data_IF_290029738809
#
_entry.id   IF_290029738809
#
_cell.length_a   1.000
_cell.length_b   1.000
_cell.length_c   1.000
_cell.angle_alpha   90.00
_cell.angle_beta   90.00
_cell.angle_gamma   90.00
#
_symmetry.space_group_name_H-M   'P 1'
#
loop_
_entity.id
_entity.type
_entity.pdbx_description
1 polymer ?
#
# COMPACT_ATOMS: atom_id res chain seq x y z
N UNK A 1 -10.96 25.30 -18.96
CA UNK A 1 -11.78 24.16 -18.89
C UNK A 1 -11.43 23.09 -19.94
N UNK A 2 -10.55 22.20 -19.19
CA UNK A 2 -9.97 20.89 -20.30
C UNK A 2 -10.69 19.51 -20.08
N UNK A 3 -11.11 18.33 -20.95
CA UNK A 3 -11.61 16.93 -21.31
C UNK A 3 -10.09 16.03 -21.08
N UNK A 4 -10.66 15.05 -19.97
CA UNK A 4 -9.40 14.28 -19.55
C UNK A 4 -10.30 12.56 -19.48
N UNK A 5 -9.56 12.28 -19.52
CA UNK A 5 -9.87 10.33 -19.55
C UNK A 5 -8.82 10.03 -18.05
N UNK A 6 -9.28 9.24 -17.21
CA UNK A 6 -8.47 8.35 -16.26
C UNK A 6 -7.75 6.86 -16.75
N UNK A 7 -6.67 7.23 -17.30
CA UNK A 7 -5.98 5.75 -18.06
C UNK A 7 -5.44 5.27 -16.40
N UNK A 8 -5.57 3.60 -16.40
CA UNK A 8 -4.83 2.35 -15.61
C UNK A 8 -4.44 1.82 -16.41
N UNK A 9 -2.87 0.95 -15.87
CA UNK A 9 -2.36 0.57 -16.36
C UNK A 9 -2.13 -1.15 -15.67
N UNK A 10 -2.21 -1.28 -14.07
CA UNK A 10 -2.95 -2.36 -13.24
C UNK A 10 -3.89 -2.22 -12.99
N UNK A 11 -4.11 -3.56 -12.67
CA UNK A 11 -5.35 -3.76 -12.04
C UNK A 11 -5.95 -3.03 -10.74
N UNK A 12 -5.17 -2.69 -9.65
CA UNK A 12 -4.80 -1.83 -8.98
C UNK A 12 -3.59 -1.24 -9.07
N UNK A 13 -3.72 0.16 -8.75
CA UNK A 13 -2.95 1.27 -9.60
C UNK A 13 -3.46 2.93 -9.19
N UNK A 14 -2.31 3.90 -9.42
CA UNK A 14 -2.88 4.81 -9.38
C UNK A 14 -3.17 5.18 -11.16
N UNK A 15 -4.53 5.99 -11.28
CA UNK A 15 -5.00 6.52 -12.27
C UNK A 15 -4.40 8.05 -12.83
N UNK A 16 -3.88 7.80 -14.08
CA UNK A 16 -3.06 8.95 -14.63
C UNK A 16 -4.15 9.61 -15.54
N UNK A 17 -4.25 10.86 -15.77
CA UNK A 17 -5.19 11.44 -16.72
C UNK A 17 -4.38 12.20 -17.65
N UNK A 18 -5.12 11.83 -19.07
CA UNK A 18 -4.68 12.16 -20.24
C UNK A 18 -6.11 12.75 -21.26
N UNK A 19 -5.27 13.63 -22.02
CA UNK A 19 -6.38 14.37 -23.31
C UNK A 19 -6.58 13.02 -23.81
N UNK A 20 -8.29 12.95 -23.79
CA UNK A 20 -9.26 12.14 -24.78
C UNK A 20 -8.61 12.70 -26.31
N UNK A 21 -8.18 13.95 -27.15
CA UNK A 21 -8.89 14.67 -27.70
C UNK A 21 -10.29 14.35 -28.32
N UNK A 22 -10.68 14.17 -29.78
CA UNK A 22 -11.78 14.04 -29.94
C UNK A 22 -12.90 12.73 -29.66
N UNK A 23 -11.77 11.78 -28.64
CA UNK A 23 -12.18 10.20 -28.44
C UNK A 23 -13.47 10.57 -27.54
N UNK A 24 -14.36 9.87 -27.70
CA UNK A 24 -15.40 9.71 -26.67
C UNK A 24 -15.11 7.97 -26.04
N UNK A 25 -14.53 8.08 -24.95
CA UNK A 25 -14.15 6.77 -24.29
C UNK A 25 -14.93 6.52 -22.81
N UNK A 26 -15.85 4.91 -22.99
CA UNK A 26 -15.87 4.59 -22.02
C UNK A 26 -15.09 3.98 -20.58
N UNK A 27 -15.83 3.62 -19.39
CA UNK A 27 -14.88 2.76 -18.85
C UNK A 27 -14.80 1.57 -18.92
N UNK A 28 -13.54 0.80 -18.73
CA UNK A 28 -13.14 -0.88 -19.69
C UNK A 28 -12.69 -0.39 -21.45
N UNK A 29 -12.39 0.56 -21.52
CA UNK A 29 -11.76 0.84 -23.26
C UNK A 29 -10.68 0.93 -22.71
N UNK A 30 -9.58 0.02 -23.60
CA UNK A 30 -8.09 -0.08 -24.02
C UNK A 30 -7.65 0.59 -24.61
N UNK A 31 -6.37 1.65 -24.14
CA UNK A 31 -6.08 2.51 -25.10
C UNK A 31 -4.48 2.93 -25.29
N UNK A 32 -4.07 3.16 -26.20
CA UNK A 32 -2.48 3.31 -26.10
C UNK A 32 -2.05 5.02 -25.98
N UNK A 33 -1.31 4.96 -24.82
CA UNK A 33 -1.11 6.29 -24.90
C UNK A 33 0.75 6.16 -24.36
N UNK A 34 1.16 7.04 -24.29
CA UNK A 34 3.05 7.36 -23.91
C UNK A 34 2.72 8.13 -22.53
N UNK A 35 3.90 7.25 -22.27
CA UNK A 35 4.40 7.18 -20.20
C UNK A 35 5.54 8.05 -20.38
N UNK A 36 6.28 7.77 -19.07
CA UNK A 36 7.62 7.88 -19.15
C UNK A 36 8.27 6.50 -19.33
N UNK A 37 7.72 5.60 -19.51
CA UNK A 37 8.31 4.10 -19.76
C UNK A 37 8.30 3.71 -21.55
N UNK A 38 7.28 5.19 -22.28
CA UNK A 38 7.53 4.61 -23.62
C UNK A 38 5.92 4.15 -24.06
N UNK A 39 5.49 3.76 -24.73
CA UNK A 39 4.34 3.48 -25.29
C UNK A 39 3.65 2.44 -24.07
N UNK A 40 2.58 2.07 -23.76
CA UNK A 40 1.78 1.54 -22.80
C UNK A 40 0.24 1.89 -23.58
N UNK A 41 -0.30 0.02 -22.84
CA UNK A 41 -1.44 -0.03 -22.98
C UNK A 41 -2.19 -0.09 -21.67
N UNK A 42 -3.24 1.04 -21.36
CA UNK A 42 -4.05 1.14 -20.67
C UNK A 42 -5.36 1.40 -20.57
N UNK A 43 -6.39 0.92 -19.72
CA UNK A 43 -7.78 0.75 -19.43
C UNK A 43 -7.86 2.03 -18.74
N UNK A 44 -9.24 2.46 -19.48
CA UNK A 44 -10.12 3.61 -19.32
C UNK A 44 -10.75 2.85 -17.91
N UNK A 45 -9.95 3.91 -16.90
CA UNK A 45 -10.80 3.86 -15.80
C UNK A 45 -11.92 4.67 -15.07
N UNK A 46 -11.59 5.92 -15.94
CA UNK A 46 -12.36 7.56 -16.08
C UNK A 46 -13.00 7.80 -17.03
N UNK A 47 -14.04 7.77 -17.10
CA UNK A 47 -14.63 7.83 -19.33
C UNK A 47 -14.52 9.94 -18.92
N UNK A 48 -14.31 10.48 -20.50
CA UNK A 48 -14.15 11.51 -20.44
C UNK A 48 -15.53 12.27 -19.58
N UNK A 49 -14.45 13.48 -18.66
CA UNK A 49 -14.76 14.15 -17.77
C UNK A 49 -14.40 16.05 -17.83
N UNK A 50 -15.21 16.68 -17.69
CA UNK A 50 -14.55 17.81 -17.74
C UNK A 50 -14.04 18.73 -17.08
N UNK A 51 -13.33 19.12 -16.48
CA UNK A 51 -12.36 19.90 -15.40
C UNK A 51 -11.60 21.13 -15.37
N UNK A 52 -11.53 21.81 -14.71
CA UNK A 52 -11.20 23.24 -14.59
C UNK A 52 -10.19 23.13 -14.82
N UNK A 53 -9.09 23.71 -15.65
CA UNK A 53 -7.48 24.11 -15.64
C UNK A 53 -6.58 24.68 -14.72
N UNK A 54 -7.39 24.76 -13.24
CA UNK A 54 -6.92 24.91 -12.59
C UNK A 54 -6.39 23.51 -11.73
N UNK A 55 -7.20 22.47 -12.16
CA UNK A 55 -7.49 21.66 -11.08
C UNK A 55 -6.13 20.70 -12.03
N UNK A 56 -5.72 20.97 -13.14
CA UNK A 56 -4.55 20.32 -13.74
C UNK A 56 -2.98 20.44 -13.39
N UNK A 57 -2.22 19.92 -12.71
CA UNK A 57 -1.54 20.30 -12.15
C UNK A 57 0.70 20.02 -12.88
N UNK A 58 -0.08 19.80 -14.37
CA UNK A 58 0.84 18.86 -15.60
C UNK A 58 0.03 18.95 -16.46
N UNK A 59 0.49 19.58 -17.76
CA UNK A 59 0.27 19.74 -19.18
C UNK A 59 -0.16 17.80 -19.40
N UNK A 60 -1.71 17.75 -19.72
CA UNK A 60 -1.86 16.46 -20.25
C UNK A 60 -1.46 16.14 -21.07
N UNK A 61 -1.06 14.77 -21.39
CA UNK A 61 -0.06 14.27 -22.56
C UNK A 61 -1.40 13.59 -23.49
N UNK A 62 -1.23 13.48 -25.06
CA UNK A 62 -2.26 13.22 -25.09
C UNK A 62 -2.73 12.42 -25.57
N UNK A 63 -3.75 11.18 -25.68
CA UNK A 63 -3.83 10.15 -26.11
C UNK A 63 -3.65 10.34 -27.78
N UNK A 64 -2.80 8.16 -27.85
CA UNK A 64 -2.23 8.11 -29.41
C UNK A 64 -3.24 7.50 -29.84
N UNK A 65 -4.07 6.79 -29.29
CA UNK A 65 -5.43 6.10 -29.86
C UNK A 65 -5.82 4.59 -29.28
N UNK A 66 -7.26 4.60 -29.80
CA UNK A 66 -7.46 3.32 -28.86
C UNK A 66 -6.95 1.89 -29.88
N UNK A 67 -6.50 1.09 -28.30
CA UNK A 67 -6.61 -0.39 -28.59
C UNK A 67 -7.05 -1.07 -29.55
N UNK A 68 -6.54 -1.65 -30.52
CA UNK A 68 -7.15 -2.33 -31.82
C UNK A 68 -6.82 -4.00 -31.05
N UNK A 69 -7.71 -4.96 -31.60
CA UNK A 69 -7.79 -6.42 -31.56
C UNK A 69 -5.70 -7.31 -31.65
N UNK A 70 -5.21 -6.62 -32.53
CA UNK A 70 -4.10 -7.05 -32.25
C UNK A 70 -2.99 -6.20 -31.49
N UNK A 71 -3.31 -5.63 -30.54
CA UNK A 71 -2.55 -5.06 -29.55
C UNK A 71 -3.15 -5.76 -28.41
N UNK A 72 -4.14 -6.31 -28.21
CA UNK A 72 -4.54 -7.06 -27.50
C UNK A 72 -4.31 -8.72 -27.27
N UNK A 73 -3.87 -8.85 -28.76
CA UNK A 73 -3.43 -10.40 -28.85
C UNK A 73 -1.35 -9.79 -28.42
N UNK A 74 -1.08 -9.00 -29.07
CA UNK A 74 0.21 -8.29 -28.63
C UNK A 74 0.39 -8.49 -27.03
N UNK A 75 -0.22 -7.97 -26.16
CA UNK A 75 -0.23 -8.38 -25.03
C UNK A 75 -0.43 -9.46 -24.56
N UNK A 76 -1.30 -10.29 -25.04
CA UNK A 76 -1.20 -11.26 -24.90
C UNK A 76 -0.15 -12.54 -24.89
N UNK A 77 0.76 -12.45 -26.28
CA UNK A 77 2.09 -12.61 -26.69
C UNK A 77 2.75 -12.44 -25.51
N UNK A 78 2.94 -10.87 -25.36
CA UNK A 78 3.95 -10.65 -24.08
C UNK A 78 3.79 -11.33 -23.22
N UNK A 79 2.73 -11.33 -22.40
CA UNK A 79 2.05 -12.33 -21.14
C UNK A 79 3.06 -13.81 -21.38
N UNK A 80 2.88 -14.50 -22.66
CA UNK A 80 4.15 -16.09 -22.35
C UNK A 80 5.21 -15.84 -22.45
N UNK A 81 5.54 -14.48 -23.45
CA UNK A 81 7.15 -14.12 -23.34
C UNK A 81 7.99 -14.41 -21.62
N UNK A 82 6.72 -13.14 -21.18
CA UNK A 82 7.27 -12.98 -19.91
C UNK A 82 7.12 -14.10 -18.89
N UNK A 83 6.44 -15.37 -19.05
CA UNK A 83 6.98 -16.19 -18.19
C UNK A 83 8.06 -17.36 -18.46
N UNK A 84 8.05 -17.31 -19.65
CA UNK A 84 9.49 -17.77 -20.57
C UNK A 84 10.53 -16.85 -19.98
N UNK A 85 11.28 -15.83 -20.22
CA UNK A 85 12.02 -14.72 -19.68
C UNK A 85 12.29 -14.86 -18.02
N UNK A 86 11.18 -15.40 -17.56
CA UNK A 86 10.86 -15.32 -16.10
C UNK A 86 12.05 -16.61 -15.94
N UNK A 87 11.53 -17.79 -16.16
CA UNK A 87 12.07 -18.86 -15.84
C UNK A 87 13.43 -19.34 -16.19
N UNK A 88 14.03 -18.74 -17.51
CA UNK A 88 15.62 -18.02 -18.11
C UNK A 88 16.27 -17.14 -17.22
N UNK A 89 15.77 -16.14 -16.51
CA UNK A 89 16.17 -15.37 -15.60
C UNK A 89 16.48 -15.83 -14.46
N UNK A 90 15.66 -16.65 -13.82
CA UNK A 90 16.17 -17.55 -12.36
C UNK A 90 16.79 -18.77 -12.57
N UNK A 91 17.42 -19.29 -13.61
CA UNK A 91 18.21 -20.19 -14.21
C UNK A 91 19.91 -19.31 -13.84
N UNK A 92 19.33 -18.29 -14.57
CA UNK A 92 20.95 -17.63 -14.86
C UNK A 92 21.12 -16.69 -13.53
N UNK A 93 20.28 -16.35 -12.58
CA UNK A 93 20.81 -15.88 -11.23
C UNK A 93 21.50 -17.04 -10.45
N UNK A 94 20.59 -18.83 -10.85
CA UNK A 94 21.57 -19.81 -10.08
C UNK A 94 23.26 -19.67 -10.64
N UNK A 95 22.86 -19.81 -11.36
CA UNK A 95 24.27 -20.23 -12.62
C UNK A 95 25.04 -19.38 -11.84
N UNK A 96 25.07 -17.72 -12.14
CA UNK A 96 25.63 -16.47 -11.22
C UNK A 96 26.02 -16.34 -9.31
N UNK A 97 25.03 -17.64 -8.84
CA UNK A 97 25.32 -18.20 -7.62
C UNK A 97 24.92 -16.41 -6.70
N UNK A 98 23.97 -15.67 -7.32
CA UNK A 98 23.38 -14.33 -6.41
C UNK A 98 22.46 -14.77 -5.51
N UNK A 99 22.64 -14.05 -4.40
CA UNK A 99 21.94 -13.54 -3.17
C UNK A 99 20.31 -12.90 -3.88
N UNK A 100 19.54 -13.23 -4.88
CA UNK A 100 18.87 -12.40 -5.21
C UNK A 100 17.28 -13.70 -5.52
N UNK A 101 16.07 -13.04 -5.36
CA UNK A 101 15.05 -13.33 -5.50
C UNK A 101 13.97 -12.67 -6.82
N UNK A 102 14.25 -13.73 -7.90
CA UNK A 102 13.38 -12.56 -9.02
C UNK A 102 12.04 -12.56 -8.49
N UNK A 103 11.34 -11.96 -8.37
CA UNK A 103 9.92 -11.92 -8.47
C UNK A 103 8.48 -11.27 -9.59
N UNK A 104 8.90 -10.53 -10.90
CA UNK A 104 8.29 -10.65 -11.89
C UNK A 104 9.25 -10.15 -12.86
N UNK A 105 8.41 -10.45 -13.79
CA UNK A 105 9.36 -9.99 -15.23
C UNK A 105 7.67 -8.98 -15.89
N UNK A 106 8.46 -7.94 -17.21
CA UNK A 106 7.32 -7.79 -17.32
C UNK A 106 8.10 -7.02 -19.28
N UNK A 107 7.30 -6.93 -19.68
CA UNK A 107 8.11 -6.20 -20.99
C UNK A 107 7.23 -5.60 -21.17
N UNK A 108 7.88 -3.96 -22.06
CA UNK A 108 7.45 -2.78 -22.34
C UNK A 108 6.41 -3.34 -23.61
N UNK A 109 4.79 -2.39 -23.71
CA UNK A 109 4.50 -2.74 -25.07
C UNK A 109 5.21 -2.75 -26.21
N UNK A 110 5.98 -1.41 -26.58
CA UNK A 110 7.02 -2.23 -27.69
C UNK A 110 8.11 -2.41 -28.12
N UNK A 111 8.12 -3.62 -26.79
CA UNK A 111 9.51 -4.45 -26.21
C UNK A 111 10.12 -3.82 -26.85
N UNK A 112 10.75 -2.60 -26.46
CA UNK A 112 11.97 -2.20 -26.24
C UNK A 112 13.05 -2.64 -25.58
N UNK A 113 12.52 -2.70 -24.80
CA UNK A 113 13.23 -3.61 -22.89
C UNK A 113 12.14 -4.19 -22.23
N UNK A 114 12.67 -5.68 -21.13
CA UNK A 114 12.17 -6.10 -20.52
C UNK A 114 12.84 -5.77 -18.85
N UNK A 115 12.33 -5.70 -18.16
CA UNK A 115 12.57 -5.20 -17.12
C UNK A 115 11.96 -6.25 -15.81
N UNK A 116 13.21 -6.49 -15.33
CA UNK A 116 13.39 -8.32 -14.14
C UNK A 116 13.19 -7.27 -13.08
N UNK A 117 12.18 -7.42 -12.03
CA UNK A 117 11.85 -6.80 -10.80
C UNK A 117 12.56 -8.16 -9.62
N UNK A 118 13.39 -7.16 -8.42
CA UNK A 118 13.79 -8.14 -7.97
C UNK A 118 13.50 -7.88 -6.60
N UNK A 119 13.79 -8.80 -5.40
CA UNK A 119 14.08 -8.76 -3.79
C UNK A 119 15.58 -9.37 -3.62
N UNK A 120 16.22 -8.35 -2.52
CA UNK A 120 17.47 -9.10 -1.94
C UNK A 120 18.31 -7.90 -1.00
N UNK A 121 18.69 -8.54 -0.01
CA UNK A 121 18.96 -8.07 1.76
C UNK A 121 20.06 -7.14 1.53
N UNK A 122 20.49 -6.34 0.24
CA UNK A 122 21.67 -5.80 -0.03
C UNK A 122 21.94 -5.53 -1.33
N UNK A 123 22.77 -5.04 -1.52
CA UNK A 123 23.48 -4.48 -3.13
C UNK A 123 23.89 -5.90 -4.04
N UNK A 124 23.77 -6.16 -5.01
CA UNK A 124 23.98 -7.23 -5.56
C UNK A 124 24.82 -6.42 -6.65
N UNK A 125 25.90 -7.48 -7.51
CA UNK A 125 26.29 -6.83 -8.55
C UNK A 125 25.73 -8.03 -9.29
N UNK A 126 25.17 -7.48 -10.54
CA UNK A 126 24.11 -8.27 -11.49
C UNK A 126 24.57 -7.64 -13.08
N UNK A 127 26.10 -7.17 -12.93
CA UNK A 127 26.60 -7.11 -14.60
C UNK A 127 27.04 -7.80 -15.39
N UNK A 128 27.44 -9.43 -15.20
CA UNK A 128 27.36 -10.44 -15.36
C UNK A 128 25.73 -10.84 -16.07
N UNK A 129 24.77 -11.02 -14.98
CA UNK A 129 23.45 -11.56 -14.65
C UNK A 129 22.71 -10.26 -16.45
N UNK A 130 23.02 -8.96 -16.41
CA UNK A 130 22.83 -7.96 -17.56
C UNK A 130 22.94 -8.38 -18.84
N UNK A 131 24.66 -8.65 -18.81
CA UNK A 131 25.43 -9.31 -20.14
C UNK A 131 24.69 -10.61 -21.00
N UNK A 132 24.71 -11.44 -20.28
CA UNK A 132 23.96 -13.02 -20.09
C UNK A 132 22.55 -13.02 -20.96
N UNK A 133 21.44 -12.03 -19.99
CA UNK A 133 20.01 -11.93 -20.11
C UNK A 133 20.28 -10.86 -21.70
N UNK A 134 20.53 -9.88 -21.75
CA UNK A 134 21.05 -9.12 -22.88
C UNK A 134 21.22 -9.92 -24.04
N UNK A 135 22.44 -10.92 -24.17
CA UNK A 135 22.48 -12.03 -25.22
C UNK A 135 21.48 -12.85 -26.00
N UNK A 136 20.71 -13.02 -24.69
CA UNK A 136 19.03 -14.36 -24.73
C UNK A 136 18.61 -13.46 -25.53
N UNK A 137 18.18 -12.03 -25.11
CA UNK A 137 16.63 -11.60 -25.44
C UNK A 137 17.24 -10.40 -26.55
N UNK A 138 18.61 -10.35 -26.37
CA UNK A 138 19.12 -8.80 -27.14
C UNK A 138 17.71 -8.01 -27.37
N UNK A 139 17.43 -7.91 -26.22
CA UNK A 139 16.92 -6.27 -26.06
C UNK A 139 17.62 -5.65 -24.50
N UNK A 140 16.81 -4.02 -24.42
CA UNK A 140 17.63 -3.67 -23.63
C UNK A 140 16.84 -4.11 -21.94
N UNK A 141 17.98 -4.94 -21.26
CA UNK A 141 17.83 -4.91 -19.97
C UNK A 141 17.25 -4.26 -18.71
N UNK A 142 16.63 -4.20 -17.86
CA UNK A 142 16.61 -3.27 -16.73
C UNK A 142 15.92 -4.28 -15.70
N UNK A 143 17.05 -4.15 -14.62
CA UNK A 143 16.85 -4.69 -13.48
C UNK A 143 16.43 -3.95 -12.34
N UNK A 144 15.29 -3.89 -11.80
CA UNK A 144 14.88 -3.40 -10.21
C UNK A 144 14.85 -3.77 -9.24
N UNK A 145 15.36 -3.24 -8.23
CA UNK A 145 15.16 -4.32 -6.93
C UNK A 145 14.11 -3.37 -6.05
N UNK A 146 13.21 -4.20 -5.92
CA UNK A 146 12.09 -3.89 -5.05
C UNK A 146 11.70 -3.67 -3.67
N UNK A 147 10.97 -3.46 -2.78
CA UNK A 147 10.83 -3.64 -1.72
C UNK A 147 9.70 -4.56 -1.27
N UNK A 148 9.89 -5.37 -0.19
CA UNK A 148 9.55 -6.40 0.88
C UNK A 148 7.57 -6.34 0.16
N UNK A 149 7.42 -5.03 0.85
CA UNK A 149 5.69 -4.94 0.15
C UNK A 149 5.52 -4.90 -1.20
N UNK A 150 6.13 -3.94 -2.35
CA UNK A 150 5.82 -4.06 -3.49
C UNK A 150 5.97 -5.53 -3.67
N UNK A 151 7.02 -6.49 -3.36
CA UNK A 151 7.17 -8.18 -3.78
C UNK A 151 5.71 -8.52 -3.18
N UNK A 152 4.68 -8.21 -2.25
CA UNK A 152 3.70 -9.19 -2.04
C UNK A 152 2.44 -8.46 -2.79
N UNK A 153 2.83 -7.35 -2.97
CA UNK A 153 1.52 -6.04 -3.55
C UNK A 153 1.81 -6.84 -5.04
N UNK A 154 2.56 -7.52 -5.81
CA UNK A 154 2.81 -8.01 -6.95
C UNK A 154 2.22 -9.58 -6.84
N UNK A 155 2.89 -10.32 -5.81
CA UNK A 155 2.43 -11.58 -5.72
C UNK A 155 0.78 -11.89 -5.02
N UNK A 156 0.32 -10.92 -4.77
CA UNK A 156 -1.04 -10.84 -3.79
C UNK A 156 -0.97 -11.80 -2.97
N UNK A 157 -2.21 -12.16 -2.38
CA UNK A 157 -1.92 -13.12 -1.20
C UNK A 157 -3.62 -12.59 -0.28
N UNK A 158 -3.57 -13.32 0.93
CA UNK A 158 -4.19 -12.89 1.61
C UNK A 158 -3.47 -12.25 3.20
N UNK A 159 -4.27 -11.47 3.60
CA UNK A 159 -3.84 -10.92 5.11
C UNK A 159 -4.53 -11.50 6.71
N UNK A 160 -3.90 -11.37 7.16
CA UNK A 160 -3.75 -12.10 8.35
C UNK A 160 -5.65 -12.00 8.67
N UNK A 161 -6.41 -11.19 8.51
CA UNK A 161 -7.64 -10.44 8.77
C UNK A 161 -8.10 -11.41 7.31
N UNK A 162 -7.64 -12.45 6.96
CA UNK A 162 -8.65 -13.22 5.46
C UNK A 162 -8.92 -12.42 3.91
N UNK A 163 -8.57 -11.11 4.49
CA UNK A 163 -9.12 -10.32 3.05
C UNK A 163 -7.45 -10.58 1.79
N UNK A 164 -7.91 -10.07 0.53
CA UNK A 164 -6.82 -9.57 -0.10
C UNK A 164 -5.77 -8.58 0.42
N UNK A 165 -4.39 -8.96 0.21
CA UNK A 165 -3.84 -7.62 0.74
C UNK A 165 -4.51 -6.27 0.24
N UNK A 166 -4.12 -5.39 1.31
CA UNK A 166 -4.23 -3.93 0.84
C UNK A 166 -3.60 -3.17 -0.20
N UNK A 167 -2.24 -3.69 -0.06
CA UNK A 167 -1.72 -2.87 -0.72
C UNK A 167 -1.97 -3.60 -3.06
N UNK A 168 -2.47 -4.55 -2.51
CA UNK A 168 -2.78 -5.36 -4.05
C UNK A 168 -4.40 -5.06 -4.49
N UNK A 169 -5.00 -4.05 -3.32
CA UNK A 169 -6.57 -4.57 -3.64
C UNK A 169 -6.90 -3.02 -3.72
N UNK A 170 -6.99 -1.77 -2.37
CA UNK A 170 -7.41 -0.55 -2.81
C UNK A 170 -6.81 0.51 -2.49
N UNK A 171 -5.31 0.12 -2.00
CA UNK A 171 -4.49 1.17 -1.03
C UNK A 171 -2.90 1.02 -2.67
N UNK A 172 -3.34 1.23 -3.46
CA UNK A 172 -2.40 1.29 -4.84
C UNK A 172 -1.24 1.97 -4.36
N UNK A 173 -1.55 3.37 -3.58
CA UNK A 173 -0.05 4.15 -3.18
C UNK A 173 -0.10 3.57 -1.87
N UNK A 174 1.28 3.80 -1.79
CA UNK A 174 1.99 3.83 -0.74
C UNK A 174 2.05 4.73 0.33
N UNK A 175 1.40 4.91 1.46
CA UNK A 175 1.89 5.97 3.00
C UNK A 175 2.36 5.74 3.65
N UNK A 176 3.17 6.33 4.23
CA UNK A 176 3.96 5.83 6.01
C UNK A 176 3.14 5.62 7.07
N UNK A 177 3.67 4.15 7.48
CA UNK A 177 2.79 3.80 8.72
C UNK A 177 4.12 3.57 10.03
N UNK A 178 3.64 4.03 11.36
CA UNK A 178 3.77 4.63 12.57
C UNK A 178 3.35 3.76 13.53
N UNK A 179 4.16 3.21 14.11
CA UNK A 179 4.48 2.63 15.81
C UNK A 179 3.42 3.09 16.27
N UNK A 180 3.04 5.06 16.20
CA UNK A 180 2.69 5.47 16.85
C UNK A 180 1.21 5.35 16.63
N UNK A 181 0.85 4.90 15.19
CA UNK A 181 -0.43 4.34 14.80
C UNK A 181 -0.90 3.23 15.46
N UNK A 182 -0.24 2.15 16.16
CA UNK A 182 -0.73 1.14 16.53
C UNK A 182 -1.54 1.08 17.76
N UNK A 183 -0.39 2.12 18.19
CA UNK A 183 -0.04 2.07 19.65
C UNK A 183 -1.52 3.35 19.93
N UNK A 184 -2.35 4.27 19.30
CA UNK A 184 -3.16 4.96 19.24
C UNK A 184 -4.69 4.28 19.06
N UNK A 185 -4.24 3.24 18.34
CA UNK A 185 -5.47 2.57 17.78
C UNK A 185 -5.67 1.33 18.61
N UNK A 186 -4.95 0.98 20.06
CA UNK A 186 -5.05 0.32 21.24
C UNK A 186 -3.83 -1.33 20.87
N UNK A 187 -3.54 -1.25 19.79
CA UNK A 187 -3.08 -2.42 19.46
C UNK A 187 -2.05 -2.66 20.18
N UNK A 188 -1.95 -4.16 20.45
CA UNK A 188 -0.54 -4.24 21.41
C UNK A 188 0.92 -4.53 20.28
N UNK A 189 1.75 -3.62 21.34
CA UNK A 189 3.25 -3.80 19.99
C UNK A 189 4.00 -5.02 20.29
N UNK A 190 3.20 -6.12 19.62
CA UNK A 190 3.80 -7.26 18.98
C UNK A 190 3.83 -7.12 17.63
N UNK A 191 5.39 -7.40 17.01
CA UNK A 191 5.45 -7.47 15.61
C UNK A 191 5.25 -8.78 14.96
N UNK A 192 4.15 -9.86 15.55
CA UNK A 192 3.15 -10.69 14.95
C UNK A 192 1.91 -9.96 15.07
N UNK A 193 1.60 -9.40 15.91
CA UNK A 193 0.42 -8.52 15.45
C UNK A 193 -0.13 -7.20 15.14
N UNK A 194 1.20 -6.78 14.79
CA UNK A 194 1.60 -4.84 14.01
C UNK A 194 2.05 -5.06 12.75
N UNK A 195 2.57 -6.59 12.16
CA UNK A 195 3.12 -6.72 10.79
C UNK A 195 2.13 -7.27 9.90
N UNK A 196 2.31 -6.53 8.89
CA UNK A 196 1.60 -7.63 7.53
C UNK A 196 2.43 -9.05 7.47
N UNK A 197 1.98 -9.60 6.19
CA UNK A 197 2.95 -10.75 5.61
C UNK A 197 4.35 -10.09 4.97
N UNK A 198 4.00 -8.94 4.55
CA UNK A 198 5.43 -8.70 3.99
C UNK A 198 6.13 -8.36 5.04
N UNK A 199 6.42 -8.46 6.06
CA UNK A 199 6.79 -8.23 7.25
C UNK A 199 7.15 -6.95 7.71
N UNK A 200 6.55 -6.03 6.93
CA UNK A 200 6.05 -4.13 7.25
C UNK A 200 5.35 -3.97 8.33
N UNK A 201 5.21 -3.33 9.05
CA UNK A 201 3.84 -2.62 9.45
C UNK A 201 2.93 -2.72 8.43
N UNK A 202 1.67 -3.26 9.09
CA UNK A 202 -0.06 -3.39 8.25
C UNK A 202 -0.54 -1.70 8.00
N UNK A 203 -0.76 -2.04 6.82
CA UNK A 203 -1.38 -1.23 5.42
C UNK A 203 -2.38 -0.59 6.56
N UNK A 204 -3.19 -1.45 6.69
CA UNK A 204 -4.48 -0.94 7.28
C UNK A 204 -4.66 -0.03 8.94
N UNK A 205 -3.18 -0.04 9.05
CA UNK A 205 -3.28 0.88 10.42
C UNK A 205 -3.39 2.21 9.84
N UNK A 206 -2.89 2.38 8.72
CA UNK A 206 -3.06 3.75 7.71
C UNK A 206 -4.01 4.30 7.53
N UNK A 207 -4.85 3.47 6.70
CA UNK A 207 -6.08 3.06 6.22
C UNK A 207 -7.25 3.71 7.63
N UNK A 208 -7.20 3.06 8.25
CA UNK A 208 -7.98 3.62 9.55
C UNK A 208 -7.48 4.50 10.31
N UNK A 209 -6.35 4.99 10.45
CA UNK A 209 -5.93 5.82 11.32
C UNK A 209 -7.03 7.33 11.59
N UNK A 210 -7.03 7.95 10.54
CA UNK A 210 -8.09 9.47 10.72
C UNK A 210 -9.32 8.54 11.48
N UNK A 211 -10.06 7.84 11.25
CA UNK A 211 -11.10 7.62 11.68
C UNK A 211 -11.04 7.50 13.59
N UNK A 212 -9.67 6.86 13.75
CA UNK A 212 -9.62 6.46 15.12
C UNK A 212 -8.73 7.73 15.96
N UNK A 213 -8.35 8.56 14.81
CA UNK A 213 -7.74 10.33 15.20
C UNK A 213 -8.44 10.63 15.77
N UNK A 214 -9.94 10.94 14.92
CA UNK A 214 -11.32 11.44 15.29
C UNK A 214 -11.76 10.87 17.01
N UNK A 215 -12.21 9.49 16.80
CA UNK A 215 -12.73 8.84 18.27
C UNK A 215 -11.77 9.16 19.14
N UNK A 216 -10.25 9.51 19.21
CA UNK A 216 -9.22 9.67 20.17
C UNK A 216 -9.54 11.44 20.76
N UNK A 217 -10.08 12.20 19.81
CA UNK A 217 -10.59 13.44 20.01
C UNK A 217 -11.96 13.85 21.50
N UNK A 218 -12.66 12.89 20.77
CA UNK A 218 -13.49 12.36 21.78
C UNK A 218 -13.64 11.39 23.16
N UNK A 219 -12.70 10.65 23.24
CA UNK A 219 -12.89 9.40 24.22
C UNK A 219 -11.59 9.74 25.04
N UNK A 220 -11.51 9.73 26.82
CA UNK A 220 -10.50 9.42 27.21
C UNK A 220 -9.44 8.64 27.30
N UNK A 221 -8.42 9.48 27.25
CA UNK A 221 -6.91 7.98 26.70
C UNK A 221 -7.06 7.56 28.26
N UNK A 222 -6.38 6.03 28.15
CA UNK A 222 -5.95 5.47 29.20
C UNK A 222 -4.88 6.62 29.82
N UNK A 223 -4.88 6.00 31.09
CA UNK A 223 -4.69 7.17 32.57
C UNK A 223 -5.28 8.43 32.43
N UNK A 224 -6.32 8.48 31.68
CA UNK A 224 -7.05 9.82 32.00
C UNK A 224 -8.01 9.48 33.54
N UNK A 225 -8.00 10.66 34.29
CA UNK A 225 -9.11 10.98 35.41
C UNK A 225 -10.26 11.44 34.91
N UNK A 226 -11.67 10.49 35.09
CA UNK A 226 -12.47 10.91 34.86
C UNK A 226 -13.91 10.54 36.18
N UNK A 227 -14.73 10.63 36.29
CA UNK A 227 -15.81 10.85 37.41
C UNK A 227 -17.36 10.26 36.20
N UNK A 228 -17.39 8.81 36.92
CA UNK A 228 -18.11 7.81 36.75
C UNK A 228 -19.82 8.20 37.46
N UNK A 229 -20.83 8.07 37.02
CA UNK A 229 -22.20 7.58 37.99
C UNK A 229 -21.62 7.09 39.18
N UNK A 230 -20.90 6.29 39.37
CA UNK A 230 -20.28 5.50 40.83
C UNK A 230 -19.07 5.99 41.44
N UNK A 231 -18.42 6.95 40.94
CA UNK A 231 -17.53 7.81 41.70
C UNK A 231 -16.30 8.30 40.72
N UNK A 232 -15.29 8.59 41.18
CA UNK A 232 -14.26 9.05 40.51
C UNK A 232 -13.16 8.05 39.87
N UNK A 233 -12.49 7.89 39.28
CA UNK A 233 -11.59 6.66 39.14
C UNK A 233 -10.49 7.33 37.78
N UNK A 234 -9.60 5.83 37.40
CA UNK A 234 -8.50 6.04 36.51
C UNK A 234 -8.61 4.96 35.04
N UNK A 235 -8.74 5.97 33.98
CA UNK A 235 -9.12 5.03 32.89
C UNK A 235 -8.04 3.83 32.83
N UNK A 236 -8.63 2.47 32.73
CA UNK A 236 -7.16 1.42 32.93
C UNK A 236 -6.76 1.26 31.26
N UNK A 237 -8.05 0.99 30.48
CA UNK A 237 -8.58 0.50 29.01
C UNK A 237 -8.92 1.33 28.40
N UNK A 238 -9.62 1.64 27.03
CA UNK A 238 -10.42 2.18 26.06
C UNK A 238 -10.70 1.21 25.09
N UNK A 239 -11.71 1.22 24.83
CA UNK A 239 -12.31 0.83 23.66
C UNK A 239 -12.91 1.98 22.56
N UNK A 240 -11.96 2.01 21.80
CA UNK A 240 -12.70 3.04 20.71
C UNK A 240 -13.56 3.17 20.15
N UNK A 241 -13.65 1.88 19.60
CA UNK A 241 -14.91 1.68 18.73
C UNK A 241 -15.92 1.34 19.44
N UNK A 242 -16.05 0.69 20.19
CA UNK A 242 -17.45 0.67 20.96
C UNK A 242 -17.89 1.71 21.95
N UNK A 243 -16.77 3.06 22.15
CA UNK A 243 -17.10 3.58 22.79
C UNK A 243 -17.53 3.68 24.35
N UNK A 244 -16.62 2.19 25.00
CA UNK A 244 -16.22 2.11 26.53
C UNK A 244 -15.07 1.84 26.71
N UNK A 245 -15.01 2.32 28.29
CA UNK A 245 -13.91 2.85 29.57
C UNK A 245 -14.25 1.54 29.78
N UNK A 246 -12.80 0.96 30.28
CA UNK A 246 -12.57 0.38 31.83
C UNK A 246 -12.19 1.23 32.84
N UNK A 247 -12.80 1.76 33.57
CA UNK A 247 -12.01 2.66 34.64
C UNK A 247 -12.09 1.60 36.28
N UNK A 248 -10.53 2.26 37.35
CA UNK A 248 -11.01 1.80 37.94
C UNK A 248 -11.18 2.74 39.20
N UNK A 249 -11.93 2.38 39.39
CA UNK A 249 -12.38 3.57 40.96
C UNK A 249 -11.77 3.49 41.98
N UNK A 250 -11.69 5.40 42.27
CA UNK A 250 -10.65 5.37 43.94
C UNK A 250 -11.03 4.87 45.17
N UNK A 251 -12.91 4.72 44.90
CA UNK A 251 -13.17 3.85 46.08
C UNK A 251 -13.27 2.17 46.15
N UNK A 252 -13.01 1.76 45.76
CA UNK A 252 -12.78 0.53 45.54
C UNK A 252 -11.16 -0.30 46.11
N UNK A 253 -11.24 -1.53 46.88
CA UNK A 253 -9.89 -1.72 47.13
C UNK A 253 -8.76 -2.29 45.58
N UNK A 254 -7.65 -2.43 46.10
CA UNK A 254 -6.83 -1.85 45.00
C UNK A 254 -6.71 -3.81 44.34
N UNK A 255 -7.21 -4.35 44.56
CA UNK A 255 -7.62 -5.64 43.71
C UNK A 255 -8.69 -6.35 43.24
N UNK A 256 -9.58 -5.16 43.51
CA UNK A 256 -10.97 -4.97 42.49
C UNK A 256 -10.77 -4.66 41.37
N UNK A 257 -11.58 -5.50 40.15
CA UNK A 257 -11.90 -5.80 38.84
C UNK A 257 -12.31 -4.31 38.54
N UNK A 258 -11.46 -3.43 37.21
CA UNK A 258 -12.30 -2.37 36.70
C UNK A 258 -13.58 -3.00 36.02
N UNK A 259 -14.09 -1.28 36.65
CA UNK A 259 -15.40 -1.13 36.09
C UNK A 259 -15.56 -1.00 34.13
N UNK A 260 -16.93 -1.34 33.57
CA UNK A 260 -17.04 -0.98 32.20
C UNK A 260 -18.12 0.28 32.55
N UNK A 261 -17.64 1.30 31.91
CA UNK A 261 -18.67 2.25 31.45
C UNK A 261 -18.52 2.86 30.16
N UNK A 262 -19.68 3.41 29.71
CA UNK A 262 -20.06 4.18 28.33
C UNK A 262 -18.97 5.16 28.16
N UNK A 263 -18.49 6.29 27.37
CA UNK A 263 -17.78 7.30 27.12
C UNK A 263 -18.99 8.43 27.93
N UNK A 264 -20.26 8.26 27.09
CA UNK A 264 -21.44 9.63 27.52
C UNK A 264 -21.52 9.38 28.99
N UNK A 265 -21.23 8.35 29.63
CA UNK A 265 -21.43 8.12 31.08
C UNK A 265 -20.27 9.25 31.90
N UNK A 266 -19.06 9.22 31.30
CA UNK A 266 -17.91 8.86 32.21
C UNK A 266 -17.41 11.42 31.82
N UNK A 267 -17.39 11.90 32.98
CA UNK A 267 -17.04 13.19 32.63
C UNK A 267 -15.58 13.24 32.51
N UNK A 268 -15.20 13.56 31.92
CA UNK A 268 -13.28 14.22 31.57
C UNK A 268 -13.18 15.23 32.97
N UNK A 269 -12.21 14.56 33.67
CA UNK A 269 -11.34 15.59 34.80
C UNK A 269 -9.92 15.85 34.03
N UNK A 270 -9.11 14.90 33.73
CA UNK A 270 -8.09 15.06 33.19
C UNK A 270 -7.83 14.55 31.96
N UNK A 271 -7.26 14.83 30.99
CA UNK A 271 -6.70 13.79 30.46
C UNK A 271 -5.45 12.55 30.41
N UNK A 272 -5.10 11.65 29.70
CA UNK A 272 -4.46 10.94 29.61
C UNK A 272 -3.45 11.31 28.06
N UNK A 273 -2.38 10.76 28.29
CA UNK A 273 -1.25 11.19 27.63
C UNK A 273 -0.73 9.63 26.56
N UNK A 274 -0.64 9.23 25.82
CA UNK A 274 0.04 8.03 24.68
C UNK A 274 1.38 8.18 24.91
N UNK A 275 2.21 7.34 25.83
CA UNK A 275 3.22 7.46 26.20
C UNK A 275 4.07 6.61 24.90
N UNK A 276 5.08 7.06 24.09
CA UNK A 276 5.98 6.23 23.70
C UNK A 276 7.55 5.95 24.22
N UNK A 277 7.76 4.98 24.70
CA UNK A 277 8.82 4.46 25.22
C UNK A 277 10.06 4.29 24.08
N UNK A 278 10.90 5.72 23.96
CA UNK A 278 11.98 4.85 22.95
C UNK A 278 12.54 3.75 22.56
N UNK A 279 12.86 2.84 24.32
CA UNK A 279 13.24 1.31 23.97
C UNK A 279 12.06 0.53 22.99
N UNK A 280 10.97 0.88 22.85
CA UNK A 280 9.74 0.25 22.86
C UNK A 280 10.07 0.63 21.04
N UNK A 281 10.09 1.91 20.90
CA UNK A 281 10.37 2.47 19.17
C UNK A 281 11.27 1.24 18.74
N UNK A 282 12.83 1.46 19.25
CA UNK A 282 14.11 1.10 19.07
C UNK A 282 13.57 -0.70 18.11
N UNK A 283 12.64 -1.56 19.43
CA UNK A 283 12.69 -2.93 18.96
C UNK A 283 11.85 -2.85 17.86
N UNK A 284 11.36 -2.01 17.06
CA UNK A 284 10.64 -1.88 15.64
C UNK A 284 11.28 -1.35 14.66
N UNK A 285 12.50 -0.75 14.99
CA UNK A 285 13.11 -0.11 13.95
C UNK A 285 13.20 -1.13 12.85
N UNK A 286 12.97 -0.76 11.91
CA UNK A 286 12.93 -1.59 10.35
C UNK A 286 11.67 -2.47 9.91
N UNK A 287 10.48 -2.12 10.41
CA UNK A 287 9.25 -2.56 9.91
C UNK A 287 8.28 -1.47 9.92
N UNK A 288 9.15 -0.28 9.94
CA UNK A 288 8.41 1.04 9.65
C UNK A 288 8.40 1.47 7.73
#
# INVERSE_FOLDING_TARGET
>A
MAEIIGVRFKEVGKVYYFDPLDNKLNTGDRVIVETARGLECGEVATPNKTVDDAEISHPLKPLIRIATEKDLNHLAENKLKEKEAYRICEQKIANHKLEMKLVNVEYTFDNSKILFYFTADGRIDFRELVKDLAAVFRTRIELRQIGVRDEAKMLGGLGICGKPFCCASFMGEFQPVSIKMAKEQGLSLSPVKISGTCGRLMCCLKYEQEAYTDLLKHTPKVGAIVNTPEGRGLVVENNLIAGTLKVKLNNTPEDAAPKSFTVKQCKLVKDGYIKLDKKEMEKFKGLE
#
